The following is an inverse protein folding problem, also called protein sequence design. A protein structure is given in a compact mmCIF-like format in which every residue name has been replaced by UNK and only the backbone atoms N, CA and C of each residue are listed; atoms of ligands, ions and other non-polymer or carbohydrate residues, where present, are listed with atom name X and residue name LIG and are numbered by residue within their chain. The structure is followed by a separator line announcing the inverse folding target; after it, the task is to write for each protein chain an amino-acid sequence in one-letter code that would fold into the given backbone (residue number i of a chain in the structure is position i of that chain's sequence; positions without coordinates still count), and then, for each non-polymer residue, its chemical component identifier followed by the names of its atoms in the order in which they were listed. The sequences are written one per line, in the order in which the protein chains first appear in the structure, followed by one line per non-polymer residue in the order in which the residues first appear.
data_IF_485445341022
#
_entry.id   IF_485445341022
#
_cell.length_a   1.000
_cell.length_b   1.000
_cell.length_c   1.000
_cell.angle_alpha   90.00
_cell.angle_beta   90.00
_cell.angle_gamma   90.00
#
_symmetry.space_group_name_H-M   'P 1'
#
loop_
_entity.id
_entity.type
_entity.pdbx_description
1 polymer ?
#
# COMPACT_ATOMS: atom_id res chain seq x y z
N UNK A 1 -2.12 18.92 -4.94
CA UNK A 1 -1.24 17.90 -4.79
C UNK A 1 -1.98 16.78 -6.04
N UNK A 2 -1.02 16.78 -6.96
CA UNK A 2 -1.24 15.84 -8.13
C UNK A 2 -1.57 14.28 -8.25
N UNK A 3 -2.52 13.96 -7.55
CA UNK A 3 -2.18 11.97 -7.61
C UNK A 3 -2.72 11.65 -9.24
N UNK A 4 -1.56 11.84 -9.71
CA UNK A 4 -1.78 11.55 -11.23
C UNK A 4 -1.18 9.82 -11.59
N UNK A 5 -0.20 9.37 -10.52
CA UNK A 5 0.10 8.43 -10.72
C UNK A 5 0.18 6.97 -8.85
N UNK A 6 -0.80 6.84 -9.12
CA UNK A 6 -0.66 5.75 -7.80
C UNK A 6 0.32 5.22 -7.29
N UNK A 7 1.11 5.01 -8.72
CA UNK A 7 2.42 4.41 -8.00
C UNK A 7 3.53 5.18 -7.92
N UNK A 8 3.43 6.42 -7.68
CA UNK A 8 4.38 7.72 -7.35
C UNK A 8 4.62 7.48 -5.93
N UNK A 9 3.80 7.28 -5.03
CA UNK A 9 3.41 7.42 -3.28
C UNK A 9 4.01 5.64 -2.49
N UNK A 10 3.89 4.92 -3.31
CA UNK A 10 4.17 3.73 -2.97
C UNK A 10 5.64 2.79 -3.61
N UNK A 11 5.38 1.73 -2.71
CA UNK A 11 6.72 1.22 -3.39
C UNK A 11 5.93 -0.40 -3.59
N UNK A 12 6.56 -0.92 -4.95
CA UNK A 12 6.51 -2.37 -4.88
C UNK A 12 7.10 -3.95 -4.23
N UNK A 13 6.26 -4.41 -3.71
CA UNK A 13 6.42 -5.74 -3.18
C UNK A 13 7.36 -6.46 -4.44
N UNK A 14 8.11 -7.33 -3.96
CA UNK A 14 8.89 -8.25 -4.67
C UNK A 14 8.30 -9.76 -4.21
N UNK A 15 9.35 -10.66 -5.00
CA UNK A 15 8.78 -12.55 -4.99
C UNK A 15 7.62 -12.52 -5.16
N UNK A 16 6.90 -13.38 -3.59
CA UNK A 16 5.62 -14.13 -4.09
C UNK A 16 4.24 -12.84 -4.09
N UNK A 17 4.93 -11.43 -3.87
CA UNK A 17 3.74 -10.03 -3.70
C UNK A 17 4.37 -9.34 -5.08
N UNK A 18 5.22 -9.71 -6.35
CA UNK A 18 5.29 -9.38 -7.36
C UNK A 18 3.70 -8.42 -7.85
N UNK A 19 3.54 -7.60 -7.99
CA UNK A 19 2.62 -7.14 -8.67
C UNK A 19 1.73 -5.77 -7.64
N UNK A 20 1.88 -6.06 -6.19
CA UNK A 20 1.28 -5.70 -5.34
C UNK A 20 2.19 -4.36 -4.86
N UNK A 21 1.54 -3.12 -4.39
CA UNK A 21 1.51 -1.88 -3.82
C UNK A 21 1.73 -1.65 -2.71
N UNK A 22 2.83 -0.82 -1.88
CA UNK A 22 2.57 -0.43 -0.62
C UNK A 22 3.11 0.49 -0.45
N UNK A 23 1.53 1.25 0.14
CA UNK A 23 1.85 2.77 0.86
C UNK A 23 1.68 2.72 2.31
N UNK A 24 2.22 4.04 2.53
CA UNK A 24 2.45 4.69 3.58
C UNK A 24 1.74 5.83 3.99
N UNK A 25 0.54 5.50 4.78
CA UNK A 25 -0.36 6.94 5.20
C UNK A 25 -0.14 6.84 6.30
N UNK A 26 0.78 8.22 7.14
CA UNK A 26 1.11 8.33 8.36
C UNK A 26 1.70 7.34 9.35
N UNK A 27 0.82 6.69 10.47
CA UNK A 27 0.85 5.57 10.88
C UNK A 27 1.02 4.12 10.44
N UNK A 28 -0.21 4.56 9.26
CA UNK A 28 -0.87 3.01 8.81
C UNK A 28 0.01 2.42 7.70
N UNK A 29 -0.50 1.35 7.12
CA UNK A 29 0.55 0.44 6.15
C UNK A 29 -0.72 -0.23 5.23
N UNK A 30 -0.64 0.67 3.97
CA UNK A 30 -1.76 0.28 2.88
C UNK A 30 -1.11 -0.99 1.92
N UNK A 31 -1.68 -2.48 1.52
CA UNK A 31 -1.09 -3.13 0.19
C UNK A 31 -2.50 -2.77 -0.75
N UNK A 32 -2.00 -2.54 -2.11
CA UNK A 32 -2.84 -2.60 -3.41
C UNK A 32 -2.49 -3.34 -4.36
N UNK A 33 -3.48 -3.25 -5.04
CA UNK A 33 -3.58 -4.67 -6.39
C UNK A 33 -3.71 -3.55 -7.14
N UNK A 34 -2.69 -3.04 -7.87
CA UNK A 34 -3.13 -1.29 -9.26
C UNK A 34 -3.34 -2.49 -10.08
N UNK A 35 -4.77 -3.12 -11.17
CA UNK A 35 -4.78 -2.99 -12.55
C UNK A 35 -4.72 -1.97 -13.23
N UNK A 36 -4.98 -1.64 -13.96
CA UNK A 36 -4.88 -0.48 -15.25
C UNK A 36 -5.88 -0.59 -15.25
N UNK A 37 -7.49 -1.20 -15.60
CA UNK A 37 -8.69 -1.33 -16.00
C UNK A 37 -9.36 -0.96 -14.74
N UNK A 38 -9.26 -1.62 -13.59
CA UNK A 38 -9.22 -1.63 -12.28
C UNK A 38 -8.69 -1.36 -11.01
N UNK A 39 -8.75 0.13 -10.36
CA UNK A 39 -7.83 -0.50 -8.89
C UNK A 39 -8.83 -0.99 -7.57
N UNK A 40 -8.04 -1.90 -7.54
CA UNK A 40 -7.98 -2.81 -5.90
C UNK A 40 -7.32 -2.41 -5.02
N UNK A 41 -8.17 -1.77 -3.80
CA UNK A 41 -7.09 -1.53 -2.80
C UNK A 41 -7.48 -2.40 -1.50
N UNK A 42 -6.59 -3.38 -1.37
CA UNK A 42 -6.86 -4.34 -0.27
C UNK A 42 -6.25 -3.97 1.22
N UNK A 43 -7.06 -3.37 1.85
CA UNK A 43 -6.41 -2.91 3.32
C UNK A 43 -6.09 -4.25 4.12
N UNK A 44 -5.08 -4.90 3.98
CA UNK A 44 -4.36 -5.79 4.61
C UNK A 44 -4.16 -5.55 6.46
N UNK A 45 -4.01 -4.24 6.99
CA UNK A 45 -3.62 -4.15 8.03
C UNK A 45 -3.44 -2.78 8.34
N UNK A 46 -4.38 -2.63 9.53
CA UNK A 46 -4.08 -0.62 10.15
C UNK A 46 -3.43 -1.28 11.55
N UNK A 47 -2.02 -1.05 12.02
CA UNK A 47 -1.07 -1.03 12.52
C UNK A 47 -0.59 0.26 12.90
N UNK A 48 -1.37 0.66 14.15
CA UNK A 48 -0.70 2.31 14.92
C UNK A 48 0.32 2.40 15.97
N UNK A 49 1.55 2.80 15.51
CA UNK A 49 2.90 2.53 15.46
C UNK A 49 2.99 2.73 17.11
N UNK A 50 1.84 2.32 17.98
CA UNK A 50 2.04 2.50 19.48
C UNK A 50 1.60 1.06 19.74
N UNK A 51 1.04 -0.07 19.05
CA UNK A 51 1.13 -1.25 19.45
C UNK A 51 2.01 -1.94 18.57
N UNK A 52 3.34 -2.28 18.65
CA UNK A 52 4.27 -2.59 18.08
C UNK A 52 5.13 -3.45 19.25
N UNK A 53 4.54 -3.28 20.51
CA UNK A 53 5.38 -4.19 21.60
C UNK A 53 4.38 -4.33 22.76
N UNK A 54 3.62 -5.52 22.34
CA UNK A 54 3.36 -7.14 22.96
C UNK A 54 3.89 -8.24 23.45
#
# INVERSE_FOLDING_TARGET
MNCTDSRQHGKGLAANRSGEWRYRIGDYRLIADINDDTVTILMLEIGHRKDSYK
#
